data_IF_975553529702
#
_entry.id   IF_975553529702
#
_cell.length_a   1.000
_cell.length_b   1.000
_cell.length_c   1.000
_cell.angle_alpha   90.00
_cell.angle_beta   90.00
_cell.angle_gamma   90.00
#
_symmetry.space_group_name_H-M   'P 1'
#
loop_
_entity.id
_entity.type
_entity.pdbx_description
1 polymer ?
#
# COMPACT_ATOMS: atom_id res chain seq x y z
N UNK A 1 2.13 9.19 15.68
CA UNK A 1 -0.10 9.06 14.47
C UNK A 1 0.08 7.67 14.40
N UNK A 2 -1.12 7.18 14.61
CA UNK A 2 -1.41 5.79 14.99
C UNK A 2 -1.38 5.22 13.57
N UNK A 3 -0.44 4.06 12.39
CA UNK A 3 -0.56 4.00 11.18
C UNK A 3 -0.85 2.69 11.32
N UNK A 4 -1.38 2.13 10.07
CA UNK A 4 -1.50 0.30 9.89
C UNK A 4 -0.28 -0.28 9.68
N UNK A 5 -0.13 -1.16 10.95
CA UNK A 5 0.90 -2.01 11.14
C UNK A 5 0.93 -2.91 11.55
N UNK A 6 1.47 -3.99 11.53
CA UNK A 6 1.46 -5.42 11.96
C UNK A 6 0.64 -6.09 12.12
N UNK A 7 -0.50 -6.20 10.65
CA UNK A 7 -1.72 -6.38 10.28
C UNK A 7 -1.84 -7.89 9.68
N UNK A 8 -1.10 -8.60 10.58
CA UNK A 8 -1.61 -10.13 10.50
C UNK A 8 -2.67 -10.98 10.36
N UNK A 9 -3.71 -10.45 10.69
CA UNK A 9 -4.82 -11.01 10.64
C UNK A 9 -5.44 -10.88 8.81
N UNK A 10 -5.35 -9.53 8.64
CA UNK A 10 -5.34 -9.60 6.78
C UNK A 10 -4.58 -10.57 5.92
N UNK A 11 -3.30 -11.05 6.32
CA UNK A 11 -3.04 -11.83 5.90
C UNK A 11 -2.94 -13.04 5.99
N UNK A 12 -3.27 -14.01 6.48
CA UNK A 12 -4.25 -14.95 6.70
C UNK A 12 -4.78 -15.78 5.96
N UNK A 13 -4.17 -16.82 5.69
CA UNK A 13 -4.43 -18.26 4.93
C UNK A 13 -5.86 -18.50 4.87
N UNK A 14 -6.45 -18.43 6.24
CA UNK A 14 -7.39 -18.73 6.97
C UNK A 14 -9.03 -18.35 6.49
N UNK A 15 -8.33 -16.94 5.90
CA UNK A 15 -9.16 -16.26 5.15
C UNK A 15 -9.90 -15.78 3.64
N UNK A 16 -10.80 -15.89 3.02
CA UNK A 16 -11.06 -15.82 2.14
C UNK A 16 -11.26 -13.98 1.63
N UNK A 17 -11.32 -13.63 0.58
CA UNK A 17 -10.89 -12.14 -0.39
C UNK A 17 -12.27 -11.49 0.56
N UNK A 18 -13.60 -12.60 0.50
CA UNK A 18 -14.83 -12.06 0.85
C UNK A 18 -14.90 -12.01 2.61
N UNK A 19 -13.90 -12.00 3.05
CA UNK A 19 -13.73 -11.98 4.47
C UNK A 19 -13.07 -10.35 4.53
N UNK A 20 -12.18 -10.24 3.86
CA UNK A 20 -12.05 -8.82 3.64
C UNK A 20 -12.43 -7.86 3.56
N UNK A 21 -12.56 -8.04 1.89
CA UNK A 21 -13.27 -6.93 1.16
C UNK A 21 -15.22 -6.96 1.80
N UNK A 22 -15.27 -5.82 2.14
CA UNK A 22 -16.48 -5.55 2.46
C UNK A 22 -17.46 -4.04 1.46
N UNK A 23 -18.66 -3.98 1.96
CA UNK A 23 -19.26 -3.12 0.99
C UNK A 23 -18.10 -1.21 1.57
N UNK A 24 -18.12 -0.72 1.03
CA UNK A 24 -17.31 0.39 1.10
C UNK A 24 -16.41 0.56 1.68
N UNK A 25 -15.43 -0.40 2.51
CA UNK A 25 -14.07 -0.64 3.42
C UNK A 25 -13.47 -1.73 2.91
N UNK A 26 -12.42 -2.01 3.43
CA UNK A 26 -12.03 -3.70 4.05
C UNK A 26 -12.64 -3.81 5.12
N UNK A 27 -12.34 -5.28 5.75
CA UNK A 27 -13.04 -5.16 7.13
C UNK A 27 -12.59 -5.29 8.36
N UNK A 28 -12.56 -3.71 8.90
CA UNK A 28 -11.67 -2.95 9.63
C UNK A 28 -11.60 -4.08 10.83
N UNK A 29 -12.57 -4.93 11.24
CA UNK A 29 -11.87 -6.08 12.58
C UNK A 29 -10.59 -6.75 12.64
N UNK A 30 -10.19 -6.75 11.12
CA UNK A 30 -9.09 -7.90 10.57
C UNK A 30 -7.71 -6.57 10.76
N UNK A 31 -7.92 -5.28 10.53
CA UNK A 31 -7.22 -4.30 10.22
C UNK A 31 -5.97 -4.23 11.67
N UNK A 32 -4.82 -3.77 11.94
CA UNK A 32 -4.57 -3.51 13.33
C UNK A 32 -3.52 -2.40 12.94
N UNK A 33 -3.66 -1.25 13.61
CA UNK A 33 -2.60 0.05 13.73
C UNK A 33 -1.51 0.09 15.37
N UNK A 34 -0.64 0.58 15.20
CA UNK A 34 0.58 0.86 15.85
C UNK A 34 1.04 2.17 15.89
N UNK A 35 1.64 2.42 17.06
CA UNK A 35 1.53 3.92 17.59
C UNK A 35 3.62 4.35 16.91
N UNK A 36 3.20 4.81 15.60
CA UNK A 36 4.95 5.43 15.12
C UNK A 36 5.00 6.49 15.33
N UNK A 37 6.13 7.21 14.97
CA UNK A 37 6.80 8.34 14.10
C UNK A 37 6.68 8.43 12.88
N UNK A 38 5.97 9.24 12.24
CA UNK A 38 5.83 9.42 10.93
C UNK A 38 6.67 11.03 10.36
N UNK A 39 7.04 10.61 8.90
CA UNK A 39 7.78 12.26 8.41
C UNK A 39 6.32 12.26 7.36
N UNK A 40 6.02 13.44 7.45
CA UNK A 40 4.80 14.45 6.88
C UNK A 40 5.52 14.71 5.77
N UNK A 41 5.29 14.05 4.30
CA UNK A 41 4.91 14.86 3.12
C UNK A 41 4.31 15.72 2.33
N UNK A 42 4.56 16.90 2.02
CA UNK A 42 3.32 17.38 1.19
C UNK A 42 3.79 17.62 -0.01
N UNK A 43 3.26 16.71 -1.23
CA UNK A 43 4.33 17.23 -2.17
C UNK A 43 3.03 18.09 -2.93
N UNK A 44 3.51 19.17 -3.72
CA UNK A 44 2.20 19.68 -4.60
C UNK A 44 2.34 19.85 -5.98
N UNK A 45 1.60 19.91 -7.35
CA UNK A 45 2.24 20.18 -8.44
C UNK A 45 3.01 21.37 -8.89
N UNK A 46 4.10 20.98 -9.48
CA UNK A 46 4.63 22.35 -10.14
C UNK A 46 3.93 23.08 -10.74
N UNK A 47 3.75 24.89 -10.60
CA UNK A 47 3.08 25.28 -11.45
C UNK A 47 3.13 25.23 -12.85
N UNK A 48 3.83 24.75 -13.51
CA UNK A 48 3.95 24.11 -15.22
C UNK A 48 3.39 23.12 -15.28
N UNK A 49 3.34 21.89 -14.47
CA UNK A 49 2.85 20.73 -14.51
C UNK A 49 1.34 20.42 -14.59
N UNK A 50 0.49 19.56 -15.31
CA UNK A 50 -0.66 19.02 -14.36
C UNK A 50 -0.93 17.83 -14.24
N UNK A 51 -1.47 17.50 -13.00
CA UNK A 51 -1.71 16.36 -12.21
C UNK A 51 -3.01 16.11 -12.09
N UNK A 52 -3.66 14.94 -11.93
CA UNK A 52 -5.15 14.83 -11.27
C UNK A 52 -5.20 15.27 -10.03
N UNK A 53 -3.84 15.19 -8.99
CA UNK A 53 -4.24 15.72 -7.88
C UNK A 53 -3.55 16.69 -7.37
N UNK A 54 -4.25 17.76 -7.49
CA UNK A 54 -2.91 18.86 -7.11
C UNK A 54 -2.00 18.92 -5.45
N UNK A 55 -2.36 18.09 -5.10
CA UNK A 55 -1.78 18.11 -3.71
C UNK A 55 -2.20 16.65 -3.12
N UNK A 56 -0.65 15.85 -2.48
CA UNK A 56 -0.80 14.86 -1.51
C UNK A 56 0.14 15.45 -0.37
N UNK A 57 -0.76 14.71 0.32
CA UNK A 57 -0.15 14.48 1.84
C UNK A 57 0.33 13.10 2.37
N UNK A 58 1.59 12.47 2.62
CA UNK A 58 2.18 11.38 2.30
C UNK A 58 2.86 11.12 4.00
N UNK A 59 2.07 10.30 4.49
CA UNK A 59 2.71 10.05 5.88
C UNK A 59 3.47 8.99 6.08
N UNK A 60 4.91 8.93 6.00
CA UNK A 60 5.66 8.00 5.75
C UNK A 60 6.41 7.39 7.25
N UNK A 61 6.32 6.16 7.36
CA UNK A 61 6.88 5.88 8.63
C UNK A 61 8.25 5.68 8.83
N UNK A 62 9.05 6.03 9.76
CA UNK A 62 10.21 6.37 10.04
C UNK A 62 11.06 5.40 10.26
N UNK A 63 10.74 3.95 10.47
CA UNK A 63 11.30 2.82 10.69
C UNK A 63 11.15 2.42 9.47
N UNK A 64 10.27 1.78 8.63
CA UNK A 64 10.36 1.34 7.60
C UNK A 64 10.22 2.00 6.06
N UNK A 65 10.50 3.47 6.36
CA UNK A 65 10.14 4.19 4.96
C UNK A 65 9.44 4.06 4.13
N UNK A 66 8.56 3.28 4.68
CA UNK A 66 7.47 2.56 3.55
C UNK A 66 5.96 4.23 4.00
N UNK A 67 5.41 4.23 2.75
CA UNK A 67 4.00 5.45 3.06
C UNK A 67 3.13 4.26 4.01
N UNK A 68 2.70 4.86 5.05
CA UNK A 68 1.72 4.25 5.66
C UNK A 68 0.21 4.63 5.34
N UNK A 69 0.40 6.01 4.94
CA UNK A 69 -1.33 6.46 5.02
C UNK A 69 -0.92 8.01 4.06
N UNK A 70 -2.04 7.72 2.59
CA UNK A 70 -1.70 9.33 2.38
C UNK A 70 -3.03 9.95 1.71
N UNK A 71 -3.08 11.05 1.75
CA UNK A 71 -4.37 11.66 1.24
C UNK A 71 -4.35 12.32 -0.36
N UNK A 72 -5.09 12.63 -1.01
CA UNK A 72 -4.92 13.15 -2.04
C UNK A 72 -5.74 13.95 -2.58
N UNK A 73 -5.55 15.29 -2.75
CA UNK A 73 -6.36 16.68 -2.61
C UNK A 73 -6.27 16.92 -4.39
N UNK A 74 -7.84 16.94 -4.86
CA UNK A 74 -7.74 17.63 -6.41
C UNK A 74 -7.96 19.22 -6.64
N UNK A 75 -8.10 19.58 -7.33
CA UNK A 75 -7.63 21.01 -8.34
C UNK A 75 -8.18 21.81 -7.37
N UNK A 76 -9.47 21.71 -6.86
CA UNK A 76 -9.87 22.42 -5.70
C UNK A 76 -9.53 22.69 -4.36
N UNK A 77 -8.93 21.65 -4.15
CA UNK A 77 -7.90 21.35 -2.77
C UNK A 77 -8.90 20.86 -1.80
N UNK A 78 -9.89 19.85 -2.59
CA UNK A 78 -11.01 18.92 -1.37
C UNK A 78 -9.73 17.67 -1.31
N UNK A 79 -10.26 17.17 -0.44
CA UNK A 79 -9.89 15.29 -0.69
C UNK A 79 -10.59 14.77 -1.35
N UNK A 80 -9.81 14.13 -2.13
CA UNK A 80 -10.68 13.32 -3.08
C UNK A 80 -10.18 11.72 -2.81
N UNK A 81 -9.28 10.94 -2.58
CA UNK A 81 -8.98 10.07 -2.07
C UNK A 81 -8.15 9.73 -0.68
N UNK A 82 -8.15 8.78 -0.25
CA UNK A 82 -7.33 8.07 0.99
C UNK A 82 -6.54 7.16 0.56
N UNK A 83 -5.48 6.69 0.67
CA UNK A 83 -4.84 5.68 0.69
C UNK A 83 -4.18 5.15 2.31
N UNK A 84 -4.21 3.89 2.28
CA UNK A 84 -3.90 2.95 3.09
C UNK A 84 -2.99 1.56 2.91
N UNK A 85 -1.58 1.96 3.64
CA UNK A 85 -0.66 0.55 3.11
C UNK A 85 -0.84 -0.24 4.47
N UNK A 86 -1.31 -1.06 4.46
CA UNK A 86 -1.17 -2.00 5.57
C UNK A 86 -0.16 -3.16 5.03
N UNK A 87 0.78 -2.56 6.38
CA UNK A 87 2.43 -3.52 6.60
C UNK A 87 2.17 -4.68 7.75
N UNK A 88 2.87 -5.57 7.15
CA UNK A 88 3.51 -6.77 8.45
C UNK A 88 4.61 -6.48 8.24
N UNK A 89 5.04 -7.03 9.79
CA UNK A 89 6.89 -6.69 9.71
C UNK A 89 7.14 -8.52 9.43
N UNK A 90 7.50 -9.63 8.66
CA UNK A 90 8.42 -10.52 8.76
C UNK A 90 9.59 -10.26 9.44
N UNK A 91 9.49 -10.96 10.51
CA UNK A 91 10.33 -10.58 11.77
C UNK A 91 11.82 -11.92 11.46
N UNK A 92 11.55 -13.08 10.90
CA UNK A 92 12.44 -13.87 10.76
C UNK A 92 12.93 -13.69 9.60
N UNK A 93 12.71 -12.64 8.71
CA UNK A 93 12.99 -12.45 7.52
C UNK A 93 13.51 -10.28 7.35
N UNK A 94 13.08 -9.99 8.86
CA UNK A 94 13.43 -8.62 9.25
C UNK A 94 12.70 -7.49 7.87
N UNK A 95 11.81 -7.98 7.40
CA UNK A 95 11.68 -7.22 5.97
C UNK A 95 9.89 -6.97 6.30
N UNK A 96 9.69 -5.71 6.52
CA UNK A 96 8.16 -4.83 6.28
C UNK A 96 7.98 -5.13 4.99
N UNK A 97 6.84 -5.22 4.62
CA UNK A 97 5.70 -5.75 3.71
C UNK A 97 4.59 -5.29 3.55
N UNK A 98 4.03 -4.77 2.66
CA UNK A 98 2.01 -4.33 2.43
C UNK A 98 1.47 -5.99 2.32
N UNK A 99 0.72 -5.91 2.92
CA UNK A 99 -0.23 -7.04 2.96
C UNK A 99 -1.46 -6.75 2.41
N UNK A 100 -2.00 -5.77 2.65
CA UNK A 100 -3.21 -5.45 1.73
C UNK A 100 -2.72 -3.21 1.66
N UNK A 101 -2.54 -2.74 0.44
CA UNK A 101 -3.03 -1.82 0.31
C UNK A 101 -4.59 -1.30 -0.21
N UNK A 102 -5.19 -0.09 1.03
CA UNK A 102 -6.44 -0.05 0.02
C UNK A 102 -6.95 1.79 0.13
N UNK A 103 -7.31 1.72 -1.49
CA UNK A 103 -7.34 3.21 -2.44
C UNK A 103 -8.98 3.96 -2.24
N UNK A 104 -9.41 4.43 -1.52
CA UNK A 104 -10.64 5.18 -1.62
C UNK A 104 -11.14 6.22 -2.28
N UNK A 105 -11.72 5.85 -3.27
CA UNK A 105 -12.57 7.32 -3.75
C UNK A 105 -13.55 7.48 -2.96
N UNK A 106 -13.57 8.77 -2.33
CA UNK A 106 -14.56 9.51 -1.42
C UNK A 106 -15.54 9.89 -2.24
N UNK A 107 -15.64 10.61 -3.64
CA UNK A 107 -16.47 10.98 -4.03
C UNK A 107 -17.06 10.31 -4.73
N UNK A 108 -16.57 9.24 -5.30
CA UNK A 108 -17.08 7.73 -6.09
C UNK A 108 -17.91 6.95 -5.17
N UNK A 109 -17.48 6.78 -3.69
CA UNK A 109 -17.88 6.23 -2.93
C UNK A 109 -17.70 4.37 -2.84
N UNK A 110 -15.89 3.91 -3.67
CA UNK A 110 -15.59 3.21 -3.97
C UNK A 110 -14.55 2.82 -3.21
N UNK A 111 -13.69 1.82 -3.55
CA UNK A 111 -12.51 0.96 -3.55
C UNK A 111 -11.75 0.35 -3.95
N UNK A 112 -10.73 0.18 -4.06
CA UNK A 112 -9.62 -1.16 -4.48
C UNK A 112 -9.12 -1.28 -3.09
N UNK A 113 -8.68 -2.82 -3.34
CA UNK A 113 -7.22 -3.12 -2.36
C UNK A 113 -6.70 -4.00 -3.50
N UNK A 114 -5.80 -3.88 -3.18
CA UNK A 114 -4.56 -4.69 -3.58
C UNK A 114 -3.89 -5.45 -2.79
N UNK A 115 -3.15 -6.26 -3.31
CA UNK A 115 -1.81 -7.33 -2.93
C UNK A 115 -2.30 -8.20 -1.95
N UNK A 116 -3.77 -8.59 -1.82
CA UNK A 116 -4.04 -9.86 -0.79
C UNK A 116 -3.92 -10.80 -1.94
N UNK A 117 -3.41 -11.87 -0.39
CA UNK A 117 -2.98 -13.20 -0.96
C UNK A 117 -3.57 -14.83 0.04
N UNK A 118 -4.43 -14.16 0.16
CA UNK A 118 -5.57 -15.03 1.39
C UNK A 118 -5.59 -16.35 0.09
N UNK A 119 -6.16 -15.99 -0.64
CA UNK A 119 -6.24 -17.28 -1.37
C UNK A 119 -5.62 -17.65 -2.44
N UNK A 120 -4.10 -17.35 -2.68
CA UNK A 120 -2.91 -17.52 -3.53
C UNK A 120 -2.03 -18.62 -2.98
N UNK A 121 -1.74 -19.44 -3.75
CA UNK A 121 -1.18 -20.50 -3.50
C UNK A 121 0.56 -20.37 -2.86
N UNK A 122 0.71 -18.88 -3.54
CA UNK A 122 2.58 -18.85 -3.17
C UNK A 122 2.19 -17.10 -2.13
N UNK A 123 3.15 -16.99 -1.29
CA UNK A 123 3.08 -15.85 -0.60
C UNK A 123 4.57 -15.01 -1.41
N UNK A 124 5.30 -14.58 0.05
CA UNK A 124 6.06 -12.96 -0.97
C UNK A 124 7.46 -14.64 -0.38
N UNK A 125 8.33 -14.74 -1.53
CA UNK A 125 10.02 -15.73 -1.38
C UNK A 125 10.64 -14.59 -1.30
N UNK A 126 11.24 -14.70 0.43
CA UNK A 126 12.39 -13.48 0.35
C UNK A 126 13.97 -14.24 0.12
N UNK A 127 15.06 -13.64 0.29
CA UNK A 127 16.32 -14.19 0.01
C UNK A 127 16.41 -14.95 -1.42
N UNK A 128 15.83 -14.41 -2.06
CA UNK A 128 16.12 -15.18 -3.75
C UNK A 128 17.52 -14.67 -4.31
N UNK A 129 17.89 -15.99 -4.72
CA UNK A 129 18.83 -15.34 -5.48
C UNK A 129 19.32 -14.81 -6.82
N UNK A 130 18.65 -13.22 -6.99
CA UNK A 130 18.55 -11.93 -7.68
C UNK A 130 19.91 -11.78 -8.21
N UNK A 131 19.72 -10.98 -9.43
CA UNK A 131 21.42 -10.23 -9.81
C UNK A 131 21.23 -9.25 -9.86
N UNK A 132 21.73 -8.27 -10.17
CA UNK A 132 21.40 -6.96 -10.28
C UNK A 132 21.15 -6.66 -11.37
N UNK A 133 21.58 -7.55 -13.02
CA UNK A 133 21.21 -8.06 -13.99
C UNK A 133 20.08 -8.29 -14.78
N UNK A 134 19.22 -8.56 -13.63
CA UNK A 134 17.88 -9.33 -13.76
C UNK A 134 16.62 -7.98 -13.23
N UNK A 135 17.34 -6.79 -13.12
CA UNK A 135 16.82 -5.52 -12.92
C UNK A 135 16.80 -4.66 -14.12
N UNK A 136 17.41 -4.98 -15.30
CA UNK A 136 17.40 -4.13 -16.28
C UNK A 136 16.29 -3.83 -16.98
N UNK A 137 16.26 -2.74 -17.89
CA UNK A 137 15.50 -2.40 -18.82
C UNK A 137 15.12 -3.71 -19.83
N UNK A 138 16.39 -4.23 -20.07
CA UNK A 138 16.62 -5.09 -21.06
C UNK A 138 15.54 -6.19 -20.86
N UNK A 139 15.90 -7.22 -19.15
CA UNK A 139 15.78 -7.89 -18.87
C UNK A 139 13.59 -7.82 -18.50
N UNK A 140 13.58 -6.96 -18.23
CA UNK A 140 12.11 -6.47 -18.35
C UNK A 140 11.51 -6.57 -19.76
N UNK A 141 12.36 -6.47 -20.61
CA UNK A 141 11.87 -6.33 -22.04
C UNK A 141 11.60 -7.79 -22.26
N UNK A 142 12.72 -9.21 -22.24
CA UNK A 142 12.30 -10.16 -22.50
C UNK A 142 11.76 -11.17 -21.33
N UNK A 143 11.17 -10.57 -20.14
CA UNK A 143 10.03 -11.20 -19.12
C UNK A 143 8.88 -11.26 -20.04
N UNK A 144 8.51 -9.89 -20.34
CA UNK A 144 6.95 -9.21 -21.25
C UNK A 144 6.88 -10.06 -22.82
N UNK A 145 7.43 -10.80 -23.15
CA UNK A 145 7.84 -11.50 -24.80
C UNK A 145 6.81 -12.94 -23.97
N UNK A 146 5.98 -13.41 -23.89
CA UNK A 146 5.68 -14.43 -24.11
C UNK A 146 5.07 -14.74 -25.57
#
# INVERSE_FOLDING_TARGET
MYIPYNSYKLDSPNLKYTDVIKAGHINQDLTRYELHRVWEVVATVKPSERHVYAKRHMYIDEDSWQVALADHYDGRGQLWRVAEGHAQFYYDHQVPAYTVEALYDLIAGRYIALGMKNEEKRSFEFNINAKAGDYTPAALRSTGVR
#
